data_IF_389805290191
#
_entry.id   IF_389805290191
#
_cell.length_a   1.000
_cell.length_b   1.000
_cell.length_c   1.000
_cell.angle_alpha   90.00
_cell.angle_beta   90.00
_cell.angle_gamma   90.00
#
_symmetry.space_group_name_H-M   'P 1'
#
loop_
_entity.id
_entity.type
_entity.pdbx_description
1 polymer ?
#
# COMPACT_ATOMS: atom_id res chain seq x y z
N UNK A 1 -1.24 -27.63 -42.32
CA UNK A 1 -1.67 -26.32 -41.78
C UNK A 1 -2.59 -26.64 -40.85
N UNK A 2 -2.68 -25.74 -39.90
CA UNK A 2 -3.21 -25.22 -38.29
C UNK A 2 -2.82 -23.98 -38.27
N UNK A 3 -3.18 -23.27 -38.00
CA UNK A 3 -3.37 -21.74 -37.66
C UNK A 3 -3.11 -21.36 -36.55
N UNK A 4 -1.93 -20.88 -36.11
CA UNK A 4 -1.61 -20.23 -34.78
C UNK A 4 -2.52 -18.97 -34.99
N UNK A 5 -3.67 -19.57 -33.85
CA UNK A 5 -4.36 -18.04 -33.52
C UNK A 5 -3.64 -17.33 -32.81
N UNK A 6 -2.96 -16.35 -33.05
CA UNK A 6 -2.01 -15.11 -32.01
C UNK A 6 -3.49 -14.43 -31.31
N UNK A 7 -4.01 -14.83 -29.57
CA UNK A 7 -4.53 -13.89 -29.03
C UNK A 7 -3.89 -12.91 -28.90
N UNK A 8 -4.61 -11.91 -29.79
CA UNK A 8 -4.04 -10.60 -28.99
C UNK A 8 -4.60 -10.62 -27.70
N UNK A 9 -3.46 -9.87 -27.07
CA UNK A 9 -4.28 -9.43 -25.87
C UNK A 9 -4.99 -8.75 -25.88
N UNK A 10 -5.80 -8.09 -24.37
CA UNK A 10 -6.67 -6.82 -24.87
C UNK A 10 -6.37 -5.92 -25.12
N UNK A 11 -5.87 -4.78 -25.46
CA UNK A 11 -5.55 -3.25 -25.32
C UNK A 11 -6.04 -2.88 -23.90
N UNK A 12 -4.97 -2.68 -22.78
CA UNK A 12 -5.22 -2.39 -21.94
C UNK A 12 -5.54 -0.45 -21.59
N UNK A 13 -7.01 -0.41 -20.73
CA UNK A 13 -7.32 0.70 -20.96
C UNK A 13 -6.30 1.71 -20.61
N UNK A 14 -6.26 2.63 -22.04
CA UNK A 14 -5.70 3.71 -21.94
C UNK A 14 -5.74 4.58 -20.66
N UNK A 15 -5.00 4.92 -19.86
CA UNK A 15 -4.90 5.63 -18.16
C UNK A 15 -4.04 6.89 -18.98
N UNK A 16 -5.22 7.76 -19.23
CA UNK A 16 -4.41 9.19 -19.40
C UNK A 16 -4.70 10.19 -17.86
N UNK A 17 -3.21 11.10 -18.03
CA UNK A 17 -3.10 11.75 -16.61
C UNK A 17 -2.82 13.28 -17.20
N UNK A 18 -3.45 13.98 -16.32
CA UNK A 18 -3.25 15.34 -16.40
C UNK A 18 -2.94 15.79 -15.26
N UNK A 19 -2.10 16.98 -15.37
CA UNK A 19 -1.62 17.48 -14.06
C UNK A 19 -1.88 19.63 -14.12
N UNK A 20 -2.49 19.39 -13.03
CA UNK A 20 -2.94 20.62 -12.69
C UNK A 20 -1.83 21.68 -11.32
N UNK A 21 -2.35 23.03 -11.82
CA UNK A 21 -1.40 23.89 -10.33
C UNK A 21 -0.08 23.50 -10.56
N UNK A 22 1.04 24.01 -9.68
CA UNK A 22 2.40 23.80 -9.56
C UNK A 22 2.71 22.27 -8.80
N UNK A 23 1.80 21.19 -8.99
CA UNK A 23 1.91 19.98 -8.99
C UNK A 23 3.39 19.63 -9.73
N UNK A 24 3.87 19.88 -10.60
CA UNK A 24 5.16 19.86 -11.38
C UNK A 24 6.08 20.21 -10.94
N UNK A 25 5.99 21.73 -10.31
CA UNK A 25 7.27 22.72 -9.70
C UNK A 25 7.43 21.89 -8.43
N UNK A 26 6.45 21.44 -7.65
CA UNK A 26 6.81 20.81 -6.48
C UNK A 26 6.97 19.29 -6.47
N UNK A 27 6.85 18.25 -7.21
CA UNK A 27 7.59 17.16 -7.81
C UNK A 27 8.98 17.40 -7.71
N UNK A 28 9.15 18.36 -8.68
CA UNK A 28 10.95 18.25 -9.35
C UNK A 28 11.53 19.20 -7.20
N UNK A 29 10.93 19.93 -6.78
CA UNK A 29 11.88 20.15 -5.98
C UNK A 29 11.65 19.23 -4.62
N UNK A 30 10.68 18.54 -4.55
CA UNK A 30 11.05 17.29 -3.70
C UNK A 30 11.69 16.14 -4.04
N UNK A 31 12.22 16.18 -5.22
CA UNK A 31 13.75 15.04 -5.63
C UNK A 31 12.96 13.56 -4.97
N UNK A 32 11.73 13.27 -5.31
CA UNK A 32 10.88 11.99 -4.95
C UNK A 32 10.15 11.77 -5.59
N UNK A 33 9.11 10.44 -5.62
CA UNK A 33 7.84 10.54 -6.28
C UNK A 33 6.60 9.89 -5.18
N UNK A 34 6.05 9.92 -5.96
CA UNK A 34 4.23 10.00 -5.19
C UNK A 34 4.11 8.03 -5.22
N UNK A 35 3.41 7.60 -4.55
CA UNK A 35 3.15 6.14 -4.47
C UNK A 35 1.44 6.16 -4.02
N UNK A 36 0.65 6.23 -5.23
CA UNK A 36 -0.81 6.10 -4.92
C UNK A 36 -1.20 4.74 -4.87
N UNK A 37 -2.40 4.10 -4.10
CA UNK A 37 -2.76 2.69 -4.53
C UNK A 37 -4.59 3.44 -5.08
N UNK A 38 -5.23 2.40 -5.73
CA UNK A 38 -6.03 2.07 -5.83
C UNK A 38 -6.89 0.49 -5.73
N UNK A 39 -7.69 0.66 -4.50
CA UNK A 39 -7.66 -1.36 -4.30
C UNK A 39 -9.13 -1.31 -5.29
N UNK A 40 -10.16 -0.35 -5.69
CA UNK A 40 -11.01 -0.62 -7.20
C UNK A 40 -10.43 -0.97 -8.68
N UNK A 41 -9.10 -0.31 -8.53
CA UNK A 41 -8.65 -0.62 -10.11
C UNK A 41 -7.40 -1.47 -9.76
N UNK A 42 -7.15 -1.99 -8.71
CA UNK A 42 -6.05 -2.79 -8.38
C UNK A 42 -4.57 -2.45 -9.02
N UNK A 43 -4.48 -1.27 -8.54
CA UNK A 43 -3.29 -0.24 -9.01
C UNK A 43 -2.10 0.09 -7.77
N UNK A 44 -1.29 0.04 -8.27
CA UNK A 44 -0.26 1.12 -7.66
C UNK A 44 0.23 1.55 -8.85
N UNK A 45 0.43 3.10 -8.51
CA UNK A 45 0.87 3.84 -9.74
C UNK A 45 1.67 4.97 -8.88
N UNK A 46 3.16 5.00 -9.67
CA UNK A 46 4.09 5.61 -8.92
C UNK A 46 4.17 6.87 -10.05
N UNK A 47 4.04 7.89 -9.57
CA UNK A 47 4.33 9.11 -10.18
C UNK A 47 5.59 9.83 -9.45
N UNK A 48 6.67 9.97 -10.86
CA UNK A 48 7.91 10.85 -10.70
C UNK A 48 8.18 11.89 -11.29
N UNK A 49 8.70 12.81 -11.35
CA UNK A 49 9.87 13.45 -12.50
C UNK A 49 10.87 13.18 -13.73
N UNK A 50 10.37 12.85 -14.70
CA UNK A 50 12.04 12.20 -15.26
C UNK A 50 12.95 13.48 -16.33
N UNK A 51 12.90 14.37 -15.51
CA UNK A 51 13.44 15.46 -15.85
C UNK A 51 13.32 16.08 -17.12
N UNK A 52 11.98 16.00 -17.67
CA UNK A 52 11.27 16.15 -19.18
C UNK A 52 9.53 16.83 -18.68
N UNK A 53 9.45 15.47 -18.13
CA UNK A 53 7.83 15.42 -17.99
C UNK A 53 7.41 14.47 -16.45
N UNK A 54 6.19 14.51 -16.24
CA UNK A 54 5.66 13.58 -15.34
C UNK A 54 5.73 12.16 -15.92
N UNK A 55 6.27 11.13 -15.19
CA UNK A 55 6.71 9.69 -15.52
C UNK A 55 5.51 9.25 -14.25
N UNK A 56 4.65 8.32 -15.07
CA UNK A 56 4.05 7.21 -14.40
C UNK A 56 3.90 5.93 -14.59
N UNK A 57 3.80 4.99 -13.73
CA UNK A 57 4.21 3.71 -13.69
C UNK A 57 2.93 2.82 -12.70
N UNK A 58 2.72 2.53 -13.60
CA UNK A 58 1.52 1.27 -13.30
C UNK A 58 1.91 -0.09 -12.67
N UNK A 59 1.61 -0.45 -11.82
CA UNK A 59 1.78 -2.05 -11.34
C UNK A 59 0.52 -2.51 -10.57
N UNK A 60 -0.05 -3.74 -11.16
CA UNK A 60 -0.70 -4.33 -10.85
C UNK A 60 -0.67 -5.33 -9.19
N UNK A 61 -1.56 -5.18 -9.09
CA UNK A 61 -2.14 -5.73 -7.22
C UNK A 61 -3.24 -6.23 -7.48
N UNK A 62 -3.57 -7.22 -6.43
CA UNK A 62 -5.16 -7.58 -5.78
C UNK A 62 -5.01 -6.73 -4.80
N UNK A 63 -6.51 -5.93 -5.24
CA UNK A 63 -7.13 -4.96 -4.00
C UNK A 63 -5.68 -4.06 -3.17
N UNK A 64 -4.86 -3.36 -3.87
CA UNK A 64 -4.06 -2.90 -2.87
C UNK A 64 -4.39 -1.65 -1.73
N UNK A 65 -3.55 -2.13 -0.40
CA UNK A 65 -4.40 -0.89 0.25
C UNK A 65 -3.25 0.20 1.05
N UNK A 66 -2.99 -0.52 2.49
CA UNK A 66 -2.24 0.35 3.08
C UNK A 66 -0.67 0.22 2.59
N UNK A 67 0.33 1.89 2.06
CA UNK A 67 1.76 1.46 2.26
C UNK A 67 2.14 2.12 3.20
N UNK A 68 3.62 1.35 3.07
CA UNK A 68 4.44 2.11 4.60
C UNK A 68 6.26 2.41 3.40
N UNK A 69 6.83 3.09 3.66
CA UNK A 69 8.45 3.30 3.46
C UNK A 69 9.14 3.52 4.43
N UNK A 70 10.25 3.41 4.58
CA UNK A 70 11.08 3.53 5.76
C UNK A 70 12.95 3.19 5.49
N UNK A 71 13.33 4.39 4.48
CA UNK A 71 14.48 4.31 3.93
C UNK A 71 14.64 3.42 2.70
N UNK A 72 14.75 2.68 2.56
CA UNK A 72 15.09 1.48 1.16
C UNK A 72 14.15 0.42 1.30
N UNK A 73 13.26 0.46 2.51
CA UNK A 73 12.50 -0.34 2.68
C UNK A 73 11.20 -0.07 2.28
N UNK A 74 10.22 -0.59 1.70
CA UNK A 74 8.60 -0.17 1.17
C UNK A 74 7.77 -1.66 1.64
N UNK A 75 6.61 -1.16 1.97
CA UNK A 75 5.30 -2.15 2.29
C UNK A 75 4.17 -2.08 1.50
N UNK A 76 3.51 -3.15 0.92
CA UNK A 76 2.44 -2.81 0.51
C UNK A 76 0.92 -4.47 1.17
N UNK A 77 0.33 -3.80 1.54
CA UNK A 77 -0.58 -4.27 2.00
C UNK A 77 -1.54 -4.51 0.69
N UNK A 78 -2.26 -5.65 0.52
CA UNK A 78 -3.23 -6.27 -0.90
C UNK A 78 -4.29 -6.99 0.39
N UNK A 79 -4.98 -7.54 -1.01
CA UNK A 79 -6.41 -7.94 -0.45
C UNK A 79 -6.00 -9.11 1.00
N UNK A 80 -4.73 -9.99 0.70
CA UNK A 80 -4.52 -11.51 1.32
C UNK A 80 -3.13 -11.04 1.84
N UNK A 81 -2.49 -10.45 1.28
CA UNK A 81 -0.78 -10.50 1.71
C UNK A 81 -0.34 -9.10 2.03
N UNK A 82 0.75 -9.10 3.08
CA UNK A 82 1.41 -8.09 2.83
C UNK A 82 2.81 -8.10 2.31
N UNK A 83 3.13 -7.49 1.38
CA UNK A 83 4.68 -7.58 0.60
C UNK A 83 5.26 -6.47 1.16
N UNK A 84 6.43 -7.42 1.69
CA UNK A 84 7.58 -6.53 1.88
C UNK A 84 8.87 -6.21 0.88
N UNK A 85 9.03 -5.21 0.14
CA UNK A 85 10.00 -4.93 -0.62
C UNK A 85 11.00 -4.02 -0.09
N UNK A 86 12.20 -4.45 -0.79
CA UNK A 86 13.83 -3.50 -0.44
C UNK A 86 14.19 -3.06 -1.50
N UNK A 87 14.93 -1.69 -1.69
CA UNK A 87 14.72 -1.26 -2.92
C UNK A 87 16.38 -1.80 -3.37
N UNK A 88 16.62 -2.01 -4.43
CA UNK A 88 17.86 -2.67 -5.22
C UNK A 88 18.66 -1.49 -6.33
N UNK A 89 18.90 -0.51 -5.03
CA UNK A 89 19.59 0.77 -5.96
C UNK A 89 20.56 0.59 -7.27
N UNK A 90 21.08 0.00 -6.86
CA UNK A 90 22.68 -1.09 -7.90
C UNK A 90 21.93 -1.01 -9.02
N UNK A 91 20.77 -2.06 -9.08
CA UNK A 91 20.16 -2.74 -10.40
C UNK A 91 18.86 -1.22 -11.07
N UNK A 92 18.52 -0.17 -10.35
CA UNK A 92 17.76 0.58 -10.90
C UNK A 92 17.93 1.45 -11.99
N UNK A 93 19.57 1.98 -12.09
CA UNK A 93 19.63 2.82 -13.07
C UNK A 93 20.27 1.92 -14.27
N UNK A 94 19.95 0.53 -14.11
CA UNK A 94 20.32 -0.34 -15.90
C UNK A 94 19.17 -1.21 -15.97
N UNK A 95 18.03 -0.75 -15.23
CA UNK A 95 16.41 -1.57 -15.20
C UNK A 95 16.28 -1.49 -16.84
N UNK A 96 16.61 -0.37 -17.27
CA UNK A 96 16.02 0.17 -18.97
C UNK A 96 17.37 0.15 -19.36
N UNK A 97 17.81 -1.04 -20.42
CA UNK A 97 19.03 -1.04 -20.87
C UNK A 97 19.65 0.49 -21.62
N UNK A 98 18.13 0.96 -22.28
CA UNK A 98 18.77 2.03 -23.50
C UNK A 98 18.49 3.58 -22.93
N UNK A 99 18.03 3.31 -21.55
CA UNK A 99 17.64 4.80 -20.64
C UNK A 99 18.20 5.05 -19.43
N UNK A 100 19.78 4.61 -19.11
CA UNK A 100 20.08 4.43 -17.97
C UNK A 100 19.68 5.82 -17.47
N UNK A 101 19.79 5.21 -15.61
CA UNK A 101 19.33 6.46 -15.13
C UNK A 101 18.30 7.08 -15.03
N UNK A 102 17.45 6.30 -15.86
CA UNK A 102 16.06 6.93 -15.51
C UNK A 102 15.34 6.40 -14.22
N UNK A 103 15.77 5.63 -13.61
CA UNK A 103 14.83 5.41 -12.42
C UNK A 103 16.43 5.10 -11.22
N UNK A 104 15.91 5.58 -9.96
CA UNK A 104 16.84 5.87 -8.74
C UNK A 104 16.58 4.35 -8.08
N UNK A 105 15.50 4.22 -8.12
CA UNK A 105 15.01 3.39 -7.00
C UNK A 105 14.20 2.19 -7.60
N UNK A 106 14.40 0.57 -7.25
CA UNK A 106 13.65 -0.59 -7.95
C UNK A 106 14.08 -1.44 -6.71
N UNK A 107 12.23 -1.25 -6.60
CA UNK A 107 11.79 -2.39 -5.48
C UNK A 107 11.40 -3.02 -5.26
N UNK A 108 11.87 -4.53 -5.01
CA UNK A 108 11.59 -5.73 -5.16
C UNK A 108 11.51 -6.61 -4.26
N UNK A 109 10.26 -7.59 -4.16
CA UNK A 109 9.75 -7.74 -3.53
C UNK A 109 10.76 -8.93 -2.38
N UNK A 110 11.07 -9.44 -0.87
CA UNK A 110 11.89 -9.99 -0.23
C UNK A 110 11.10 -10.71 0.50
N UNK A 111 9.60 -10.67 1.30
CA UNK A 111 9.33 -11.13 2.11
C UNK A 111 7.68 -10.99 1.62
N UNK A 112 6.79 -12.19 1.52
CA UNK A 112 5.31 -11.92 1.88
C UNK A 112 4.92 -12.62 2.83
N UNK A 113 4.04 -11.90 3.62
CA UNK A 113 3.02 -12.57 4.65
C UNK A 113 2.11 -12.80 3.79
N UNK A 114 1.53 -13.94 4.22
CA UNK A 114 0.09 -14.73 4.00
C UNK A 114 -0.85 -14.16 4.93
N UNK A 115 -1.91 -13.38 4.98
CA UNK A 115 -2.50 -12.97 5.98
C UNK A 115 -4.32 -13.03 5.93
N UNK A 116 -4.31 -13.53 4.94
CA UNK A 116 -5.47 -13.74 4.17
C UNK A 116 -6.53 -11.88 4.43
N UNK A 117 -7.92 -11.79 4.21
CA UNK A 117 -8.41 -10.62 4.34
C UNK A 117 -8.57 -9.81 5.39
N UNK A 118 -7.69 -9.08 5.68
CA UNK A 118 -7.46 -8.81 6.78
C UNK A 118 -8.10 -7.06 6.84
N UNK A 119 -8.30 -6.68 6.03
CA UNK A 119 -8.50 -5.63 5.17
C UNK A 119 -7.60 -4.32 5.61
N UNK A 120 -6.10 -4.31 5.28
CA UNK A 120 -5.24 -3.50 6.08
C UNK A 120 -5.12 -2.43 5.09
N UNK A 121 -5.76 -1.41 5.50
CA UNK A 121 -6.09 -0.36 5.03
C UNK A 121 -5.13 0.84 5.20
N UNK A 122 -4.13 0.87 6.33
CA UNK A 122 -2.77 1.59 6.43
C UNK A 122 -1.61 0.83 6.93
N UNK A 123 -0.35 1.23 6.91
CA UNK A 123 0.92 0.67 7.45
C UNK A 123 1.83 1.45 7.76
N UNK A 124 2.71 1.44 8.45
CA UNK A 124 3.79 1.96 9.68
C UNK A 124 5.16 1.17 10.05
N UNK A 125 6.22 1.66 9.61
CA UNK A 125 7.33 0.92 10.61
C UNK A 125 6.94 1.88 11.67
N UNK A 126 7.77 0.72 12.75
CA UNK A 126 8.24 1.55 13.97
C UNK A 126 9.46 0.72 14.67
N UNK A 127 9.74 0.93 15.78
CA UNK A 127 10.69 0.24 16.05
C UNK A 127 10.80 -1.01 16.53
N UNK A 128 9.54 -1.36 16.48
CA UNK A 128 9.31 -3.10 16.73
C UNK A 128 8.92 -3.78 15.61
N UNK A 129 9.40 -2.98 14.07
CA UNK A 129 9.53 -3.39 13.18
C UNK A 129 7.88 -2.41 12.39
N UNK A 130 7.33 -3.48 11.29
CA UNK A 130 5.96 -3.17 10.22
C UNK A 130 4.86 -3.43 11.32
N UNK A 131 3.97 -2.19 11.55
CA UNK A 131 2.89 -2.03 12.05
C UNK A 131 1.65 -2.37 10.73
N UNK A 132 0.56 -2.48 11.33
CA UNK A 132 -0.58 -2.82 10.57
C UNK A 132 -1.76 -2.40 10.96
N UNK A 133 -2.83 -1.77 10.46
CA UNK A 133 -4.21 -1.98 10.96
C UNK A 133 -4.74 -2.93 10.48
N UNK A 134 -5.47 -3.69 11.25
CA UNK A 134 -6.35 -4.64 10.50
C UNK A 134 -7.54 -4.56 10.71
N UNK A 135 -8.09 -3.95 10.07
CA UNK A 135 -9.23 -3.48 10.29
C UNK A 135 -10.81 -4.04 10.14
N UNK A 136 -10.65 -5.45 9.47
CA UNK A 136 -11.59 -6.50 10.20
C UNK A 136 -11.16 -6.86 11.14
N UNK A 137 -10.32 -7.47 12.34
CA UNK A 137 -10.16 -7.29 13.31
C UNK A 137 -10.98 -6.06 14.47
N UNK A 138 -10.71 -4.85 13.81
CA UNK A 138 -10.56 -3.68 14.35
C UNK A 138 -9.58 -3.72 15.34
N UNK A 139 -7.84 -3.85 15.21
CA UNK A 139 -6.99 -3.42 15.96
C UNK A 139 -5.91 -3.11 15.30
N UNK A 140 -4.64 -2.82 15.86
CA UNK A 140 -3.24 -3.00 14.96
C UNK A 140 -2.47 -4.33 15.75
N UNK A 141 -1.90 -3.99 14.53
CA UNK A 141 -0.95 -5.72 14.36
C UNK A 141 -0.01 -5.45 14.33
N UNK A 142 1.10 -6.60 14.33
CA UNK A 142 2.05 -6.24 13.33
C UNK A 142 2.23 -8.07 12.54
N UNK A 143 3.47 -8.03 11.81
CA UNK A 143 3.55 -9.28 10.60
C UNK A 143 4.06 -10.41 11.95
N UNK A 144 3.81 -12.01 10.87
CA UNK A 144 3.91 -12.98 12.58
C UNK A 144 4.79 -14.00 11.16
N UNK A 145 5.58 -14.68 11.77
CA UNK A 145 5.82 -16.24 10.72
C UNK A 145 5.31 -17.22 11.33
N UNK A 146 4.57 -17.21 12.71
CA UNK A 146 3.69 -18.53 13.35
C UNK A 146 2.02 -18.09 13.31
N UNK A 147 1.76 -17.31 12.75
CA UNK A 147 0.08 -16.47 12.88
C UNK A 147 -0.15 -15.80 11.63
N UNK A 148 -1.22 -15.93 11.33
CA UNK A 148 -1.82 -14.37 10.50
C UNK A 148 -1.33 -13.43 10.77
N UNK A 149 -1.64 -12.90 12.39
CA UNK A 149 -1.28 -11.73 12.68
C UNK A 149 -1.04 -11.58 13.89
N UNK A 150 -0.31 -10.98 14.88
CA UNK A 150 0.18 -10.88 16.02
C UNK A 150 -0.91 -9.42 16.60
N UNK A 151 -1.93 -9.63 17.53
CA UNK A 151 -2.45 -8.19 17.53
C UNK A 151 -1.88 -7.77 18.73
N UNK A 152 -1.63 -6.35 18.61
CA UNK A 152 -0.93 -5.53 19.61
C UNK A 152 -1.79 -4.51 20.69
N UNK A 153 -2.92 -3.92 20.09
CA UNK A 153 -4.22 -2.88 20.46
C UNK A 153 -5.26 -2.90 19.79
N UNK A 154 -5.98 -2.90 20.62
CA UNK A 154 -6.92 -2.41 19.86
C UNK A 154 -8.52 -1.25 20.50
N UNK A 155 -8.98 -0.40 20.43
CA UNK A 155 -9.88 0.83 21.33
C UNK A 155 -10.34 0.23 22.45
N UNK A 156 -10.61 0.74 23.18
CA UNK A 156 -11.05 0.33 24.64
C UNK A 156 -12.48 -0.31 24.47
N UNK A 157 -13.59 0.40 23.59
CA UNK A 157 -14.81 -0.32 23.56
C UNK A 157 -15.32 -1.00 22.52
N UNK A 158 -13.97 -1.76 21.82
CA UNK A 158 -13.93 -3.25 21.17
C UNK A 158 -13.60 -4.21 22.61
N UNK A 159 -14.23 -5.08 22.30
CA UNK A 159 -14.73 -5.63 23.54
C UNK A 159 -13.99 -7.04 23.84
N UNK A 160 -13.79 -7.85 22.18
CA UNK A 160 -13.17 -8.68 21.23
C UNK A 160 -12.56 -8.49 20.05
N UNK A 161 -11.32 -9.16 19.49
CA UNK A 161 -10.95 -9.47 18.42
C UNK A 161 -11.87 -10.52 17.54
N UNK A 162 -12.98 -10.10 16.71
CA UNK A 162 -13.71 -10.88 16.31
C UNK A 162 -13.44 -9.93 14.88
N UNK A 163 -13.99 -11.08 13.63
CA UNK A 163 -13.17 -10.43 12.24
C UNK A 163 -14.91 -9.84 11.64
N UNK A 164 -15.18 -9.03 12.05
CA UNK A 164 -16.11 -8.28 11.94
C UNK A 164 -16.60 -6.48 11.93
N UNK A 165 -15.35 -6.16 11.89
CA UNK A 165 -14.85 -4.94 11.12
C UNK A 165 -16.14 -3.95 12.31
N UNK A 166 -15.43 -4.11 13.32
CA UNK A 166 -16.77 -3.14 14.35
C UNK A 166 -16.68 -1.61 14.32
N UNK A 167 -15.65 -1.42 13.77
CA UNK A 167 -15.29 0.41 14.06
C UNK A 167 -15.06 0.84 12.68
N UNK A 168 -14.85 0.35 11.75
CA UNK A 168 -13.61 -0.13 10.67
C UNK A 168 -12.41 1.05 10.95
N UNK A 169 -11.36 0.31 12.07
CA UNK A 169 -10.28 1.06 11.90
C UNK A 169 -9.44 1.07 10.74
N UNK A 170 -9.18 2.62 10.23
CA UNK A 170 -8.76 3.03 9.08
C UNK A 170 -6.94 3.69 9.18
N UNK A 171 -6.59 3.95 9.64
CA UNK A 171 -5.16 5.08 9.89
C UNK A 171 -4.39 4.84 11.22
N UNK A 172 -2.96 4.73 10.99
CA UNK A 172 -2.76 5.09 12.08
C UNK A 172 -1.23 5.89 12.24
N UNK A 173 -1.17 6.62 13.35
CA UNK A 173 0.01 7.76 13.27
C UNK A 173 1.32 7.62 13.97
N UNK A 174 2.54 7.07 13.60
CA UNK A 174 3.77 7.03 14.50
C UNK A 174 4.21 7.76 15.54
N UNK A 175 4.40 7.96 16.62
CA UNK A 175 5.31 8.89 17.40
C UNK A 175 6.43 8.61 18.33
N UNK A 176 8.00 8.61 17.51
CA UNK A 176 9.05 8.30 18.44
C UNK A 176 9.36 6.56 17.85
N UNK A 177 8.60 6.23 16.89
CA UNK A 177 8.79 4.83 16.66
C UNK A 177 7.68 4.02 16.56
N UNK A 178 6.59 4.82 17.99
CA UNK A 178 5.46 3.77 18.35
C UNK A 178 4.34 4.39 17.73
N UNK A 179 3.30 3.51 17.68
CA UNK A 179 1.84 3.87 17.06
C UNK A 179 0.98 4.89 18.22
N UNK A 180 0.84 6.26 18.02
CA UNK A 180 0.17 7.10 18.88
C UNK A 180 -0.78 7.64 18.52
N UNK A 181 -1.91 7.50 17.17
CA UNK A 181 -2.78 7.65 17.09
C UNK A 181 -3.58 6.31 16.06
N UNK A 182 -4.86 6.59 16.16
CA UNK A 182 -5.31 5.51 15.45
C UNK A 182 -6.75 6.19 14.80
N UNK A 183 -7.36 5.66 13.35
CA UNK A 183 -8.76 6.38 13.27
C UNK A 183 -9.51 5.62 12.81
N UNK A 184 -10.60 5.69 13.46
CA UNK A 184 -11.77 4.94 13.23
C UNK A 184 -13.14 4.98 12.62
N UNK A 185 -13.98 5.06 11.60
CA UNK A 185 -15.42 5.29 11.22
C UNK A 185 -15.98 5.48 12.07
N UNK A 186 -16.26 4.99 13.13
CA UNK A 186 -17.14 5.07 14.47
C UNK A 186 -17.12 4.45 15.55
N UNK A 187 -17.01 4.84 16.77
CA UNK A 187 -16.80 4.11 18.07
C UNK A 187 -18.24 3.28 18.35
N UNK A 188 -18.01 1.63 17.75
CA UNK A 188 -19.17 1.05 17.84
C UNK A 188 -17.87 -0.45 17.78
N UNK A 189 -18.73 -1.26 18.94
CA UNK A 189 -18.39 -2.66 18.96
C UNK A 189 -19.24 -3.81 18.05
N UNK A 190 -20.33 -3.45 17.39
CA UNK A 190 -21.23 -4.55 16.73
C UNK A 190 -20.93 -4.81 15.29
N UNK A 191 -20.89 -5.55 14.68
CA UNK A 191 -20.80 -6.07 13.56
C UNK A 191 -21.20 -4.86 12.13
N UNK A 192 -19.88 -4.01 11.64
CA UNK A 192 -20.50 -2.70 10.64
C UNK A 192 -21.03 -1.76 11.18
N UNK A 193 -21.89 -1.91 12.32
CA UNK A 193 -22.43 -0.78 12.54
C UNK A 193 -21.96 0.77 12.34
N UNK A 194 -20.74 0.81 12.39
CA UNK A 194 -20.16 2.35 12.15
C UNK A 194 -20.82 2.57 10.25
N UNK A 195 -21.25 1.85 9.50
CA UNK A 195 -21.63 2.11 8.09
C UNK A 195 -23.28 3.18 8.88
N UNK A 196 -23.66 2.81 9.69
CA UNK A 196 -24.84 3.44 9.93
C UNK A 196 -24.63 5.28 9.92
N UNK A 197 -23.54 5.62 10.09
CA UNK A 197 -23.11 6.50 10.74
C UNK A 197 -21.81 7.37 9.31
N UNK A 198 -22.44 6.40 8.33
CA UNK A 198 -21.62 7.47 7.34
C UNK A 198 -21.94 8.44 6.42
N UNK A 199 -21.32 9.33 6.75
CA UNK A 199 -21.95 10.55 5.83
C UNK A 199 -21.73 10.55 4.23
#
# INVERSE_FOLDING_TARGET
MNQHQQRQAPLGTAITCDVKGDFIEWLKERKGSVAISTYQAGKVALVGWNGQQISLIMREFDKPMGMARDGDRFALATRDEVILFANAKALANDYIPNERGRYDALYLPRITYTTGELQTHDLAYGCEGLWAVNTRFSCLCQMSESYTFLPRWHPKFVTELSPEDRCHLNGLAMKNGEPAYATALGETNDLTAWKEKKA
#
